data_IF_468881554653
#
_entry.id   IF_468881554653
#
_cell.length_a   1.000
_cell.length_b   1.000
_cell.length_c   1.000
_cell.angle_alpha   90.00
_cell.angle_beta   90.00
_cell.angle_gamma   90.00
#
_symmetry.space_group_name_H-M   'P 1'
#
loop_
_entity.id
_entity.type
_entity.pdbx_description
1 polymer ?
#
# COMPACT_ATOMS: atom_id res chain seq x y z
N UNK A 1 -30.01 28.53 14.63
CA UNK A 1 -30.38 28.86 13.15
C UNK A 1 -29.91 29.71 12.17
N UNK A 2 -28.59 29.04 11.21
CA UNK A 2 -28.75 29.76 10.06
C UNK A 2 -27.75 30.81 9.95
N UNK A 3 -26.56 30.90 10.32
CA UNK A 3 -25.81 32.02 10.08
C UNK A 3 -24.44 31.62 9.59
N UNK A 4 -23.65 29.80 9.70
CA UNK A 4 -22.67 29.74 8.96
C UNK A 4 -22.71 29.11 7.77
N UNK A 5 -23.93 28.79 6.88
CA UNK A 5 -23.97 28.05 5.68
C UNK A 5 -23.83 29.24 4.44
N UNK A 6 -23.93 30.84 5.09
CA UNK A 6 -24.21 31.35 3.66
C UNK A 6 -23.12 31.85 3.12
N UNK A 7 -21.64 32.01 4.02
CA UNK A 7 -20.43 32.91 3.44
C UNK A 7 -19.34 31.64 2.75
N UNK A 8 -19.81 30.29 2.79
CA UNK A 8 -19.27 29.34 1.40
C UNK A 8 -20.03 29.22 0.34
N UNK A 9 -21.13 29.18 -0.19
CA UNK A 9 -21.77 29.85 -1.46
C UNK A 9 -21.34 30.69 -1.89
N UNK A 10 -20.85 31.78 -1.65
CA UNK A 10 -19.94 33.59 -2.38
C UNK A 10 -18.44 32.74 -3.33
N UNK A 11 -18.36 31.80 -2.68
CA UNK A 11 -17.04 31.86 -3.50
C UNK A 11 -17.02 31.25 -4.74
N UNK A 12 -17.93 30.22 -4.90
CA UNK A 12 -18.39 29.19 -5.89
C UNK A 12 -18.85 29.62 -7.51
N UNK A 13 -19.34 30.97 -7.27
CA UNK A 13 -20.47 31.44 -8.01
C UNK A 13 -19.12 32.51 -9.55
N UNK A 14 -17.93 32.73 -9.18
CA UNK A 14 -16.97 33.79 -9.42
C UNK A 14 -16.33 33.46 -10.74
N UNK A 15 -16.18 31.48 -10.97
CA UNK A 15 -15.50 31.24 -12.08
C UNK A 15 -16.22 30.40 -13.08
N UNK A 16 -17.33 30.76 -13.65
CA UNK A 16 -17.98 30.13 -14.78
C UNK A 16 -16.72 30.80 -16.22
N UNK A 17 -15.79 29.69 -16.03
CA UNK A 17 -15.11 29.36 -16.93
C UNK A 17 -16.07 29.27 -18.34
N UNK A 18 -16.19 30.34 -19.50
CA UNK A 18 -16.57 30.43 -21.16
C UNK A 18 -15.54 29.13 -21.66
N UNK A 19 -15.87 28.31 -21.47
CA UNK A 19 -15.47 26.95 -22.93
C UNK A 19 -16.07 27.77 -23.96
N UNK A 20 -15.44 28.12 -24.91
CA UNK A 20 -15.94 28.36 -25.92
C UNK A 20 -15.53 27.24 -27.10
N UNK A 21 -16.43 26.74 -28.00
CA UNK A 21 -16.80 25.12 -28.27
C UNK A 21 -15.34 25.46 -29.70
N UNK A 22 -14.49 24.91 -29.76
CA UNK A 22 -13.93 24.94 -30.86
C UNK A 22 -14.51 24.61 -32.06
N UNK A 23 -14.11 25.51 -32.99
CA UNK A 23 -14.94 25.81 -34.43
C UNK A 23 -14.01 24.48 -35.03
N UNK A 24 -14.73 23.74 -35.56
CA UNK A 24 -14.02 22.38 -36.28
C UNK A 24 -13.74 23.27 -37.86
N UNK A 25 -12.51 23.32 -38.11
CA UNK A 25 -12.40 23.62 -39.82
C UNK A 25 -12.19 22.27 -40.27
N UNK A 26 -13.29 22.53 -41.42
CA UNK A 26 -13.55 21.21 -42.39
C UNK A 26 -12.57 21.50 -43.51
N UNK A 27 -12.11 20.10 -43.52
CA UNK A 27 -11.80 19.88 -44.96
C UNK A 27 -10.44 20.40 -45.93
N UNK A 28 -9.13 19.51 -45.71
CA UNK A 28 -8.80 18.84 -46.86
C UNK A 28 -8.10 17.27 -46.87
N UNK A 29 -8.92 17.43 -48.57
CA UNK A 29 -8.26 15.75 -48.92
C UNK A 29 -6.87 16.00 -49.56
N UNK A 30 -6.04 15.21 -48.82
CA UNK A 30 -4.91 14.01 -49.66
C UNK A 30 -4.90 12.81 -49.40
N UNK A 31 -4.67 12.24 -50.09
CA UNK A 31 -4.68 10.64 -50.67
C UNK A 31 -3.05 10.73 -50.29
N UNK A 32 -2.71 9.28 -49.63
CA UNK A 32 -1.87 8.50 -50.10
C UNK A 32 -1.30 7.70 -48.92
N UNK A 33 -1.58 5.99 -49.29
CA UNK A 33 -1.16 5.10 -48.19
C UNK A 33 0.16 5.07 -47.29
N UNK A 34 0.41 4.60 -46.18
CA UNK A 34 0.86 4.11 -45.81
C UNK A 34 0.14 2.94 -44.15
N UNK A 35 1.02 1.74 -45.04
CA UNK A 35 0.76 1.00 -44.12
C UNK A 35 1.73 1.34 -42.58
N UNK A 36 1.34 1.62 -41.44
CA UNK A 36 2.20 1.46 -40.30
C UNK A 36 1.20 1.47 -38.81
N UNK A 37 1.96 0.09 -38.90
CA UNK A 37 1.38 -1.12 -37.45
C UNK A 37 1.58 0.02 -36.43
N UNK A 38 0.34 0.52 -35.50
CA UNK A 38 0.02 1.05 -34.88
C UNK A 38 0.00 0.38 -33.74
N UNK A 39 1.29 0.32 -32.83
CA UNK A 39 1.47 0.19 -31.46
C UNK A 39 -0.09 0.91 -30.85
N UNK A 40 -0.84 0.80 -29.56
CA UNK A 40 -1.93 1.74 -29.41
C UNK A 40 -0.73 2.62 -28.42
N UNK A 41 -0.90 3.96 -28.73
CA UNK A 41 -0.08 4.69 -28.24
C UNK A 41 -1.50 5.11 -26.49
N UNK A 42 -0.35 5.23 -25.24
CA UNK A 42 -1.04 5.39 -23.86
C UNK A 42 -2.06 6.37 -24.09
N UNK A 43 -3.23 5.62 -23.56
CA UNK A 43 -5.08 6.29 -23.22
C UNK A 43 -4.61 7.28 -21.84
N UNK A 44 -5.19 8.77 -21.96
CA UNK A 44 -5.49 9.09 -20.66
C UNK A 44 -5.23 8.50 -19.64
N UNK A 45 -4.69 8.78 -18.32
CA UNK A 45 -4.87 8.81 -17.19
C UNK A 45 -6.17 8.88 -16.63
N UNK A 46 -7.29 8.26 -16.50
CA UNK A 46 -8.28 8.71 -15.58
C UNK A 46 -7.86 7.10 -14.48
N UNK A 47 -7.99 7.44 -13.48
CA UNK A 47 -7.69 6.79 -11.92
C UNK A 47 -8.57 5.53 -11.68
N UNK A 48 -7.77 4.21 -12.15
CA UNK A 48 -9.27 3.01 -12.24
C UNK A 48 -9.66 2.88 -13.73
N UNK A 49 -8.98 3.33 -14.78
CA UNK A 49 -9.40 2.95 -15.97
C UNK A 49 -9.27 1.04 -15.90
N UNK A 50 -10.42 0.22 -15.91
CA UNK A 50 -10.00 -1.10 -15.89
C UNK A 50 -9.78 -1.12 -17.36
N UNK A 51 -8.43 -1.58 -17.32
CA UNK A 51 -8.18 -2.10 -18.75
C UNK A 51 -8.81 -3.10 -19.07
N UNK A 52 -9.50 -3.15 -20.07
CA UNK A 52 -10.04 -4.15 -20.72
C UNK A 52 -9.89 -4.77 -21.92
N UNK A 53 -9.26 -5.16 -22.03
CA UNK A 53 -8.15 -6.36 -22.97
C UNK A 53 -9.24 -7.50 -23.29
N UNK A 54 -9.03 -7.49 -24.31
CA UNK A 54 -9.76 -9.00 -24.77
C UNK A 54 -8.42 -10.26 -24.52
N UNK A 55 -9.09 -11.42 -24.73
CA UNK A 55 -8.18 -12.29 -24.22
C UNK A 55 -6.84 -12.80 -25.61
N UNK A 56 -7.30 -12.68 -26.56
CA UNK A 56 -6.51 -12.36 -27.58
C UNK A 56 -5.26 -11.08 -27.70
N UNK A 57 -5.86 -9.73 -27.20
CA UNK A 57 -4.77 -9.28 -26.93
C UNK A 57 -4.01 -9.43 -26.03
N UNK A 58 -3.89 -10.25 -24.38
CA UNK A 58 -3.13 -10.82 -23.55
C UNK A 58 -2.00 -11.40 -23.97
N UNK A 59 -2.78 -12.49 -24.87
CA UNK A 59 -1.98 -13.17 -25.69
C UNK A 59 -0.95 -12.79 -26.52
N UNK A 60 -1.11 -11.67 -27.23
CA UNK A 60 -0.43 -10.93 -28.00
C UNK A 60 1.26 -10.15 -27.28
N UNK A 61 0.45 -10.10 -25.80
CA UNK A 61 1.70 -9.58 -24.60
C UNK A 61 2.71 -10.30 -24.02
N UNK A 62 1.85 -11.78 -23.54
CA UNK A 62 2.29 -12.78 -22.28
C UNK A 62 1.93 -13.99 -23.45
N UNK A 63 2.98 -14.84 -23.16
CA UNK A 63 2.18 -16.27 -23.43
C UNK A 63 2.02 -16.67 -22.49
N UNK A 64 0.96 -16.72 -22.02
CA UNK A 64 0.57 -17.57 -20.29
C UNK A 64 0.59 -19.15 -20.21
N UNK A 65 0.78 -19.78 -22.18
CA UNK A 65 0.52 -21.58 -22.04
C UNK A 65 1.65 -22.14 -21.75
N UNK A 66 2.63 -21.64 -21.13
CA UNK A 66 3.97 -21.63 -20.64
C UNK A 66 3.44 -21.71 -18.80
N UNK A 67 2.32 -21.03 -18.62
CA UNK A 67 2.11 -20.79 -16.99
C UNK A 67 1.38 -22.30 -16.59
N UNK A 68 2.27 -21.40 -15.33
CA UNK A 68 2.20 -23.35 -14.43
C UNK A 68 1.00 -22.71 -12.73
N UNK A 69 0.63 -23.60 -12.06
CA UNK A 69 -0.31 -22.86 -11.19
C UNK A 69 0.83 -22.26 -9.74
N UNK A 70 1.99 -22.42 -9.78
CA UNK A 70 3.13 -21.50 -9.26
C UNK A 70 2.38 -19.96 -9.70
N UNK A 71 2.82 -19.97 -10.63
CA UNK A 71 2.77 -18.48 -11.44
C UNK A 71 1.21 -18.27 -11.42
N UNK A 72 0.43 -18.44 -11.15
CA UNK A 72 -1.14 -17.97 -10.50
C UNK A 72 -1.06 -17.62 -9.31
N UNK A 73 -0.63 -18.46 -8.53
CA UNK A 73 -0.21 -18.04 -7.03
C UNK A 73 0.90 -17.00 -6.80
N UNK A 74 1.82 -16.53 -7.63
CA UNK A 74 2.75 -15.38 -7.50
C UNK A 74 1.91 -14.25 -8.07
N UNK A 75 1.10 -14.40 -9.23
CA UNK A 75 0.03 -13.09 -9.57
C UNK A 75 -0.87 -12.78 -8.68
N UNK A 76 -1.44 -14.14 -7.80
CA UNK A 76 -2.37 -13.85 -6.55
C UNK A 76 -1.53 -12.97 -5.54
N UNK A 77 -0.84 -13.65 -5.16
CA UNK A 77 0.57 -12.96 -4.49
C UNK A 77 0.40 -11.40 -4.36
N UNK A 78 0.89 -10.56 -5.81
CA UNK A 78 0.57 -9.68 -5.94
C UNK A 78 -0.37 -8.51 -5.54
N UNK A 79 -1.48 -9.34 -6.08
CA UNK A 79 -2.62 -8.61 -6.15
C UNK A 79 -3.05 -8.25 -4.60
N UNK A 80 -3.17 -9.34 -4.20
CA UNK A 80 -3.32 -9.34 -2.47
C UNK A 80 -2.52 -8.24 -1.86
N UNK A 81 -1.04 -7.97 -2.47
CA UNK A 81 -0.31 -7.65 -1.51
C UNK A 81 -0.42 -6.21 -2.36
N UNK A 82 -0.61 -5.32 -3.02
CA UNK A 82 -0.98 -4.14 -3.66
C UNK A 82 -1.50 -3.44 -2.96
N UNK A 83 -3.24 -4.56 -3.53
CA UNK A 83 -4.41 -4.09 -1.82
C UNK A 83 -4.14 -3.88 -0.49
N UNK A 84 -3.05 -4.76 -0.01
CA UNK A 84 -2.94 -4.46 1.36
C UNK A 84 -1.83 -3.19 1.83
N UNK A 85 -1.02 -3.13 0.89
CA UNK A 85 -0.03 -1.62 0.77
C UNK A 85 -0.79 -0.42 0.48
N UNK A 86 -2.03 -0.64 -0.36
CA UNK A 86 -2.55 0.71 -0.48
C UNK A 86 -3.00 1.09 0.68
N UNK A 87 -4.28 0.11 1.46
CA UNK A 87 -5.01 0.67 2.56
C UNK A 87 -3.98 1.10 3.24
N UNK A 88 -3.22 0.49 3.86
CA UNK A 88 -1.93 0.47 4.71
C UNK A 88 -1.50 2.20 4.64
N UNK A 89 -0.71 2.39 3.36
CA UNK A 89 -0.45 3.83 3.03
C UNK A 89 -1.72 5.25 3.12
N UNK A 90 -3.34 4.50 3.08
CA UNK A 90 -3.93 5.35 3.09
C UNK A 90 -4.51 5.76 4.46
N UNK A 91 -4.34 4.56 5.41
CA UNK A 91 -4.37 4.54 6.57
C UNK A 91 -3.06 5.99 7.39
N UNK A 92 -1.99 5.65 6.40
CA UNK A 92 -1.12 6.33 7.22
C UNK A 92 -1.05 8.09 6.76
N UNK A 93 -1.40 7.97 5.65
CA UNK A 93 -1.49 9.51 5.22
C UNK A 93 -2.93 10.15 6.39
N UNK A 94 -3.90 9.20 6.18
CA UNK A 94 -5.10 9.76 7.29
C UNK A 94 -3.97 10.27 8.71
N UNK A 95 -3.75 9.23 9.54
CA UNK A 95 -2.51 9.21 10.42
C UNK A 95 -1.61 10.28 10.51
N UNK A 96 -1.06 10.73 9.22
CA UNK A 96 0.41 12.29 9.15
C UNK A 96 -1.00 13.45 9.03
N UNK A 97 -1.86 13.41 9.08
CA UNK A 97 -2.70 14.79 9.05
C UNK A 97 -3.19 15.13 10.27
N UNK A 98 -3.72 13.51 10.51
CA UNK A 98 -4.60 13.50 11.95
C UNK A 98 -3.30 14.23 13.43
N UNK A 99 -2.00 13.55 12.89
CA UNK A 99 -0.65 13.99 14.01
C UNK A 99 -0.97 15.55 13.80
N UNK A 100 -0.61 15.59 11.85
CA UNK A 100 -0.17 17.54 11.71
C UNK A 100 -1.19 18.37 12.19
N UNK A 101 -2.88 17.92 12.80
CA UNK A 101 -3.62 18.53 13.00
C UNK A 101 -3.47 19.51 14.41
N UNK A 102 -3.10 17.66 15.60
CA UNK A 102 -3.22 17.67 16.59
C UNK A 102 -1.74 18.51 17.31
N UNK A 103 -0.44 18.50 16.62
CA UNK A 103 0.43 19.10 16.64
C UNK A 103 0.22 20.82 16.44
N UNK A 104 -0.08 21.37 15.90
CA UNK A 104 -0.96 22.71 15.89
C UNK A 104 -1.73 23.30 17.00
N UNK A 105 -2.72 22.41 17.30
CA UNK A 105 -3.56 22.54 18.61
C UNK A 105 -2.40 22.35 20.13
N UNK A 106 -1.74 21.80 20.00
CA UNK A 106 -0.74 21.49 21.08
C UNK A 106 0.25 22.70 21.27
N UNK A 107 0.90 23.19 19.95
CA UNK A 107 1.47 24.64 19.74
C UNK A 107 0.89 25.54 20.31
N UNK A 108 -0.47 25.39 20.12
CA UNK A 108 -1.24 26.31 19.81
C UNK A 108 -1.51 27.10 21.80
N UNK A 109 -1.54 25.65 22.19
CA UNK A 109 -2.13 25.36 23.74
C UNK A 109 -1.05 26.02 24.32
N UNK A 110 0.10 25.75 23.92
CA UNK A 110 1.48 25.92 24.73
C UNK A 110 1.55 27.84 24.60
N UNK A 111 1.50 27.90 23.49
CA UNK A 111 1.71 29.67 23.36
C UNK A 111 0.81 30.36 24.16
N UNK A 112 -0.38 30.27 24.36
CA UNK A 112 -1.48 30.55 25.18
C UNK A 112 -0.91 30.37 26.27
N UNK A 113 -0.95 28.66 27.16
CA UNK A 113 -0.19 28.60 28.12
C UNK A 113 1.24 30.11 28.10
N UNK A 114 1.85 30.18 27.38
CA UNK A 114 3.25 31.04 28.22
C UNK A 114 2.34 32.60 28.02
N UNK A 115 2.03 33.02 27.61
CA UNK A 115 1.26 33.94 27.47
C UNK A 115 0.71 34.53 28.44
N UNK A 116 -0.35 33.92 29.14
CA UNK A 116 -1.27 33.76 30.57
C UNK A 116 -0.26 33.58 31.71
N UNK A 117 1.19 32.86 31.58
CA UNK A 117 1.97 33.12 32.44
C UNK A 117 3.22 34.18 32.31
N UNK A 118 3.20 34.82 31.23
CA UNK A 118 3.68 36.15 31.36
C UNK A 118 3.21 37.08 31.97
N UNK A 119 1.99 37.30 31.70
CA UNK A 119 0.69 38.40 32.20
C UNK A 119 0.86 38.07 34.15
N UNK A 120 0.42 36.70 34.32
CA UNK A 120 0.67 36.38 35.93
C UNK A 120 1.89 36.99 36.61
N UNK A 121 2.98 36.60 36.23
CA UNK A 121 4.55 37.01 36.40
C UNK A 121 4.64 39.43 36.26
N UNK A 122 3.66 40.02 36.11
CA UNK A 122 3.43 41.41 35.84
C UNK A 122 2.58 41.80 36.97
N UNK A 123 2.40 40.70 37.64
CA UNK A 123 1.69 41.49 38.94
C UNK A 123 -0.24 41.12 38.65
N UNK A 124 -0.67 41.16 37.33
CA UNK A 124 -2.05 41.22 36.66
C UNK A 124 -2.66 40.40 37.81
N UNK A 125 -2.48 39.52 38.72
CA UNK A 125 -2.93 38.41 39.92
C UNK A 125 -3.99 37.68 39.62
N UNK A 126 -4.74 36.98 40.05
CA UNK A 126 -5.80 35.82 40.55
C UNK A 126 -6.22 35.13 39.03
N UNK A 127 -7.06 36.18 38.40
CA UNK A 127 -7.72 36.00 37.03
C UNK A 127 -6.57 35.42 35.95
N UNK A 128 -5.71 35.73 36.15
CA UNK A 128 -4.34 34.78 34.62
C UNK A 128 -4.44 33.45 35.44
N UNK A 129 -4.01 33.48 36.88
CA UNK A 129 -3.74 32.05 37.62
C UNK A 129 -4.72 31.11 37.16
N UNK A 130 -5.85 31.24 37.15
CA UNK A 130 -7.20 30.12 36.76
C UNK A 130 -7.02 30.05 35.52
N UNK A 131 -6.78 31.09 34.41
CA UNK A 131 -6.58 31.15 32.70
C UNK A 131 -5.83 29.68 32.67
N UNK A 132 -4.23 29.91 33.40
CA UNK A 132 -3.16 29.41 33.24
C UNK A 132 -2.94 28.08 33.71
N UNK A 133 -3.76 27.69 34.68
CA UNK A 133 -4.32 26.41 34.81
C UNK A 133 -5.12 26.15 34.03
N UNK A 134 -6.15 26.11 33.65
CA UNK A 134 -7.15 25.62 32.27
C UNK A 134 -6.18 25.55 31.44
N UNK A 135 -5.66 26.47 30.76
CA UNK A 135 -4.65 26.14 29.69
C UNK A 135 -3.69 25.17 29.74
N UNK A 136 -2.54 25.32 30.76
CA UNK A 136 -1.89 23.95 31.18
C UNK A 136 -2.66 22.95 31.03
N UNK A 137 -4.12 22.43 31.66
CA UNK A 137 -4.30 21.32 31.94
C UNK A 137 -5.34 21.23 30.25
N UNK A 138 -5.76 21.85 29.46
CA UNK A 138 -6.04 21.15 28.45
C UNK A 138 -4.96 21.17 27.52
N UNK A 139 -3.43 21.58 27.48
CA UNK A 139 -2.66 21.09 26.74
C UNK A 139 -2.10 19.68 27.15
N UNK A 140 -2.05 19.64 28.76
CA UNK A 140 -1.83 17.93 28.94
C UNK A 140 -2.95 16.79 28.37
N UNK A 141 -3.72 17.56 28.47
CA UNK A 141 -4.71 16.37 27.34
C UNK A 141 -4.54 15.99 26.31
N UNK A 142 -4.11 17.49 25.40
CA UNK A 142 -4.18 17.23 24.06
C UNK A 142 -2.61 16.84 23.62
N UNK A 143 -1.50 17.20 24.59
CA UNK A 143 -0.21 16.44 24.50
C UNK A 143 -0.28 15.08 24.62
N UNK A 144 -0.92 14.24 25.95
CA UNK A 144 -1.43 12.75 25.45
C UNK A 144 -2.20 12.53 24.31
N UNK A 145 -3.00 12.62 23.82
CA UNK A 145 -3.50 12.86 22.58
C UNK A 145 -2.03 12.43 21.28
N UNK A 146 -1.69 13.78 21.23
CA UNK A 146 -0.39 13.68 20.04
C UNK A 146 0.41 12.82 20.37
N UNK A 147 1.03 11.99 21.23
CA UNK A 147 2.30 11.23 22.12
C UNK A 147 1.20 9.93 21.31
N UNK A 148 -0.08 9.54 21.43
CA UNK A 148 -0.89 8.28 21.21
C UNK A 148 -0.78 8.43 19.99
N UNK A 149 -1.30 9.32 18.86
CA UNK A 149 -1.42 9.14 17.22
C UNK A 149 -0.05 9.35 16.88
N UNK A 150 1.11 9.72 17.29
CA UNK A 150 2.50 10.09 17.01
C UNK A 150 2.82 8.24 17.01
N UNK A 151 2.51 7.58 17.89
CA UNK A 151 2.84 5.87 18.33
C UNK A 151 2.28 5.29 16.79
N UNK A 152 1.06 5.92 17.09
CA UNK A 152 0.34 4.99 15.99
C UNK A 152 0.45 5.07 14.28
N UNK A 153 1.10 6.53 14.19
CA UNK A 153 1.92 6.82 12.98
C UNK A 153 3.00 5.87 12.58
N UNK A 154 3.66 6.03 13.73
CA UNK A 154 5.13 5.43 13.58
C UNK A 154 4.82 3.89 13.23
N UNK A 155 3.57 2.89 13.87
CA UNK A 155 3.34 1.74 14.00
C UNK A 155 2.96 1.26 12.37
N UNK A 156 2.34 2.67 11.97
CA UNK A 156 1.81 2.17 10.70
C UNK A 156 2.62 2.31 8.94
N UNK A 157 4.16 3.46 9.55
CA UNK A 157 5.08 4.02 8.88
C UNK A 157 5.95 2.29 8.45
N UNK A 158 6.30 1.80 9.88
CA UNK A 158 6.96 0.59 9.60
C UNK A 158 6.44 -0.74 8.88
N UNK A 159 5.04 -0.79 9.39
CA UNK A 159 3.99 -1.70 8.24
C UNK A 159 4.16 -1.44 6.80
N UNK A 160 3.89 -0.45 6.52
CA UNK A 160 3.79 1.01 5.11
C UNK A 160 5.62 -0.01 4.21
N UNK A 161 6.58 -0.03 5.34
CA UNK A 161 7.88 -0.05 5.10
C UNK A 161 7.90 -1.62 4.66
N UNK A 162 7.24 -2.35 5.84
CA UNK A 162 7.55 -3.67 5.39
C UNK A 162 6.57 -4.40 3.82
N UNK A 163 5.29 -3.82 3.68
CA UNK A 163 4.65 -4.41 2.80
C UNK A 163 5.33 -3.70 1.09
N UNK A 164 5.42 -2.82 1.61
CA UNK A 164 6.84 -2.00 0.19
C UNK A 164 7.70 -2.83 -0.18
N UNK A 165 8.49 -2.74 0.62
CA UNK A 165 9.82 -4.10 0.35
C UNK A 165 9.61 -5.29 0.15
N UNK A 166 8.32 -5.96 0.33
CA UNK A 166 7.85 -7.43 0.40
C UNK A 166 7.22 -7.04 -1.50
N UNK A 167 6.18 -6.02 -1.57
CA UNK A 167 5.89 -6.08 -2.81
C UNK A 167 7.02 -5.44 -4.26
N UNK A 168 7.64 -4.65 -3.75
CA UNK A 168 9.03 -4.60 -4.37
C UNK A 168 9.06 -6.15 -5.29
N UNK A 169 9.34 -7.00 -3.88
CA UNK A 169 10.01 -8.19 -4.55
C UNK A 169 9.32 -9.28 -5.17
N UNK A 170 7.75 -9.45 -5.17
CA UNK A 170 6.60 -9.82 -6.06
C UNK A 170 6.76 -9.31 -7.12
N UNK A 171 6.52 -7.83 -7.24
CA UNK A 171 6.69 -7.09 -8.37
C UNK A 171 8.06 -7.72 -9.31
N UNK A 172 9.18 -7.75 -9.07
CA UNK A 172 10.80 -8.04 -9.53
C UNK A 172 10.22 -9.90 -10.32
N UNK A 173 10.19 -10.64 -9.40
CA UNK A 173 9.91 -11.42 -9.93
C UNK A 173 8.68 -11.95 -11.24
N UNK A 174 7.37 -10.99 -10.56
CA UNK A 174 6.33 -10.61 -11.52
C UNK A 174 7.18 -10.18 -12.88
N UNK A 175 7.73 -8.99 -13.08
CA UNK A 175 7.94 -8.65 -14.19
C UNK A 175 8.83 -9.84 -15.17
N UNK A 176 10.09 -10.67 -14.20
CA UNK A 176 10.82 -11.77 -14.88
C UNK A 176 9.72 -12.34 -15.68
N UNK A 177 8.75 -13.01 -14.68
CA UNK A 177 7.77 -14.23 -15.14
C UNK A 177 7.03 -13.54 -16.38
N UNK A 178 6.56 -12.22 -16.74
CA UNK A 178 5.93 -11.91 -17.84
C UNK A 178 6.39 -11.12 -18.94
N UNK A 179 7.79 -10.90 -18.86
CA UNK A 179 8.46 -10.00 -19.67
C UNK A 179 9.90 -10.40 -20.00
N UNK A 180 10.06 -12.11 -19.04
CA UNK A 180 11.29 -12.24 -19.37
C UNK A 180 12.33 -11.90 -18.61
N UNK A 181 13.60 -12.69 -17.80
CA UNK A 181 14.92 -12.13 -17.79
C UNK A 181 15.60 -11.79 -17.60
N UNK A 182 15.71 -11.43 -19.19
CA UNK A 182 16.89 -10.99 -20.24
C UNK A 182 16.15 -9.05 -20.42
N UNK A 183 15.72 -8.29 -19.53
CA UNK A 183 15.31 -7.20 -19.85
C UNK A 183 16.93 -6.38 -19.23
N UNK A 184 17.30 -5.31 -20.26
CA UNK A 184 18.06 -4.28 -20.27
C UNK A 184 17.17 -3.49 -18.63
N UNK A 185 17.69 -2.71 -17.59
CA UNK A 185 17.61 -2.51 -16.23
C UNK A 185 16.41 -1.38 -16.62
N UNK A 186 16.59 -0.34 -17.80
CA UNK A 186 15.75 0.78 -17.88
C UNK A 186 14.17 0.13 -18.09
N UNK A 187 14.09 -0.85 -19.20
CA UNK A 187 13.05 -1.71 -19.67
C UNK A 187 12.24 -2.36 -18.48
N UNK A 188 13.19 -2.79 -17.84
CA UNK A 188 12.67 -3.86 -16.26
C UNK A 188 11.98 -2.59 -15.90
N UNK A 189 12.58 -2.02 -15.29
CA UNK A 189 11.78 -0.42 -14.33
C UNK A 189 10.40 -0.15 -15.28
N UNK A 190 10.68 0.10 -16.48
CA UNK A 190 9.13 0.48 -17.30
C UNK A 190 8.13 -0.76 -17.00
N UNK A 191 8.22 -1.77 -17.23
CA UNK A 191 7.39 -2.89 -17.14
C UNK A 191 7.09 -2.77 -15.63
N UNK A 192 7.89 -2.59 -14.36
CA UNK A 192 7.15 -2.58 -13.18
C UNK A 192 6.26 -1.64 -12.81
N UNK A 193 6.98 -0.66 -13.86
CA UNK A 193 5.68 0.80 -13.67
C UNK A 193 4.68 0.60 -14.16
N UNK A 194 4.58 -0.15 -15.62
CA UNK A 194 3.27 -0.28 -15.95
C UNK A 194 2.35 -1.12 -15.63
N UNK A 195 3.03 -2.60 -14.64
CA UNK A 195 2.57 -2.98 -14.01
C UNK A 195 1.76 -2.83 -12.55
N UNK A 196 2.44 -1.55 -12.00
CA UNK A 196 1.46 -1.62 -10.78
C UNK A 196 0.45 -0.25 -11.21
N UNK A 197 0.68 0.74 -12.50
CA UNK A 197 0.04 1.13 -12.52
C UNK A 197 -1.47 1.08 -13.64
N UNK A 198 -1.12 -0.47 -14.55
CA UNK A 198 -2.26 -0.91 -14.42
C UNK A 198 -2.86 -2.07 -13.98
N UNK A 199 -3.15 -2.28 -12.45
CA UNK A 199 -3.22 -3.74 -12.01
C UNK A 199 -4.35 -4.22 -12.72
N UNK A 200 -5.44 -4.03 -13.49
CA UNK A 200 -6.33 -4.44 -14.53
C UNK A 200 -5.73 -5.92 -15.31
N UNK A 201 -4.50 -5.18 -16.12
CA UNK A 201 -3.70 -5.85 -16.64
C UNK A 201 -3.78 -7.31 -16.07
N UNK A 202 -2.87 -7.26 -14.94
CA UNK A 202 -2.28 -8.21 -14.27
C UNK A 202 -3.73 -9.13 -13.20
N UNK A 203 -4.62 -8.52 -13.26
CA UNK A 203 -5.89 -9.31 -12.61
C UNK A 203 -6.32 -10.18 -14.29
N UNK A 204 -6.16 -9.18 -15.34
CA UNK A 204 -6.86 -10.64 -16.64
C UNK A 204 -5.89 -11.17 -16.83
N UNK A 205 -4.76 -11.43 -16.61
CA UNK A 205 -3.73 -12.60 -16.78
C UNK A 205 -4.38 -13.46 -16.25
N UNK A 206 -4.52 -13.17 -14.21
CA UNK A 206 -4.93 -14.33 -13.90
C UNK A 206 -5.87 -14.98 -14.55
N UNK A 207 -7.15 -14.21 -14.78
CA UNK A 207 -8.28 -14.59 -15.20
C UNK A 207 -8.07 -15.58 -16.24
N UNK A 208 -7.39 -15.09 -17.70
CA UNK A 208 -7.38 -15.75 -18.49
C UNK A 208 -6.15 -17.04 -18.04
N UNK A 209 -5.27 -17.14 -17.32
CA UNK A 209 -4.47 -18.22 -16.89
C UNK A 209 -5.27 -19.34 -16.14
N UNK A 210 -6.29 -19.15 -15.10
CA UNK A 210 -7.24 -19.76 -14.34
C UNK A 210 -8.14 -20.63 -15.77
N UNK A 211 -8.95 -19.86 -16.70
CA UNK A 211 -9.49 -20.37 -17.82
C UNK A 211 -8.56 -21.46 -18.53
N UNK A 212 -7.76 -21.07 -18.80
CA UNK A 212 -6.77 -22.31 -19.27
C UNK A 212 -6.21 -23.38 -18.52
N UNK A 213 -6.15 -23.32 -17.33
CA UNK A 213 -6.04 -24.11 -15.95
C UNK A 213 -7.15 -25.49 -15.88
N UNK A 214 -8.25 -24.77 -15.94
CA UNK A 214 -9.58 -25.63 -16.02
C UNK A 214 -9.71 -26.32 -17.04
N UNK A 215 -9.49 -25.70 -18.28
CA UNK A 215 -9.70 -26.76 -19.43
C UNK A 215 -9.24 -27.63 -19.59
N UNK A 216 -7.71 -27.57 -18.76
CA UNK A 216 -6.30 -28.70 -18.99
C UNK A 216 -6.99 -29.79 -17.98
N UNK A 217 -7.75 -29.44 -17.14
CA UNK A 217 -8.48 -30.53 -15.83
C UNK A 217 -9.43 -31.21 -16.42
N UNK A 218 -10.10 -30.78 -17.46
CA UNK A 218 -11.42 -31.58 -17.96
C UNK A 218 -11.14 -32.56 -19.02
N UNK A 219 -10.36 -31.82 -19.57
CA UNK A 219 -9.53 -32.58 -20.56
C UNK A 219 -9.05 -34.42 -20.50
N UNK A 220 -8.03 -34.10 -18.90
CA UNK A 220 -7.59 -35.05 -18.29
C UNK A 220 -9.04 -36.01 -17.99
N UNK A 221 -9.81 -36.01 -17.55
CA UNK A 221 -11.14 -36.92 -16.90
C UNK A 221 -11.56 -37.35 -18.09
N UNK A 222 -11.62 -37.03 -19.04
CA UNK A 222 -12.49 -37.37 -20.09
C UNK A 222 -12.11 -38.90 -21.54
N UNK A 223 -10.59 -38.69 -20.56
CA UNK A 223 -9.74 -40.26 -21.83
C UNK A 223 -10.08 -41.27 -21.15
N UNK A 224 -10.88 -41.73 -20.24
CA UNK A 224 -10.53 -42.86 -19.48
C UNK A 224 -12.17 -43.86 -19.81
N UNK A 225 -13.01 -43.10 -20.72
CA UNK A 225 -14.53 -44.23 -21.17
C UNK A 225 -13.87 -44.23 -22.75
N UNK A 226 -13.62 -45.22 -23.03
CA UNK A 226 -13.76 -45.39 -25.05
C UNK A 226 -12.45 -46.63 -25.52
N UNK A 227 -12.54 -47.51 -24.71
CA UNK A 227 -12.19 -49.13 -25.41
C UNK A 227 -13.16 -49.94 -25.03
N UNK A 228 -14.45 -50.56 -25.72
CA UNK A 228 -14.75 -51.22 -26.06
C UNK A 228 -13.70 -53.11 -26.31
N UNK A 229 -13.16 -53.58 -25.98
CA UNK A 229 -12.36 -55.26 -26.56
C UNK A 229 -13.61 -55.92 -26.64
N UNK A 230 -13.68 -56.26 -28.11
CA UNK A 230 -14.37 -57.95 -28.42
C UNK A 230 -13.13 -58.67 -28.86
N UNK A 231 -13.09 -60.39 -27.83
CA UNK A 231 -12.13 -60.84 -27.62
C UNK A 231 -11.54 -61.25 -29.28
N UNK A 232 -10.19 -61.38 -29.19
CA UNK A 232 -9.66 -61.74 -30.48
C UNK A 232 -8.81 -63.14 -29.83
N UNK A 233 -8.69 -64.50 -29.74
CA UNK A 233 -7.92 -65.20 -29.47
C UNK A 233 -6.54 -65.53 -30.43
N UNK A 234 -5.22 -65.42 -29.57
CA UNK A 234 -4.56 -65.84 -29.95
C UNK A 234 -3.83 -66.43 -29.29
N UNK A 235 -3.41 -67.64 -28.94
CA UNK A 235 -2.10 -68.37 -28.17
C UNK A 235 -1.00 -68.53 -28.57
N UNK A 236 -0.36 -67.82 -27.08
CA UNK A 236 1.57 -68.35 -26.38
C UNK A 236 2.34 -67.02 -27.11
N UNK A 237 3.47 -67.24 -26.36
CA UNK A 237 3.91 -68.15 -25.45
C UNK A 237 5.22 -66.47 -24.75
N UNK A 238 5.76 -67.32 -23.84
CA UNK A 238 6.75 -66.96 -23.23
C UNK A 238 7.71 -65.38 -22.13
N UNK A 239 7.47 -65.61 -21.18
CA UNK A 239 7.89 -65.56 -19.76
C UNK A 239 8.97 -64.31 -19.65
N UNK A 240 8.90 -64.14 -18.00
CA UNK A 240 9.80 -63.69 -17.56
C UNK A 240 9.34 -61.82 -17.12
N UNK A 241 8.85 -62.04 -15.67
CA UNK A 241 9.08 -61.07 -14.58
C UNK A 241 10.50 -60.77 -14.29
N UNK A 242 10.86 -59.40 -13.76
CA UNK A 242 11.35 -59.50 -12.67
C UNK A 242 10.50 -57.97 -12.04
N UNK A 243 10.47 -58.66 -10.07
CA UNK A 243 9.81 -57.63 -9.52
C UNK A 243 10.89 -56.84 -8.69
N UNK A 244 10.24 -55.69 -8.44
CA UNK A 244 10.70 -54.20 -8.07
C UNK A 244 11.92 -54.53 -6.74
N UNK A 245 12.36 -53.43 -6.65
CA UNK A 245 12.13 -52.76 -5.54
C UNK A 245 12.93 -51.31 -5.59
N UNK A 246 12.36 -50.36 -4.48
CA UNK A 246 12.48 -48.75 -4.77
C UNK A 246 13.92 -49.08 -3.15
N UNK A 247 14.67 -47.81 -3.82
CA UNK A 247 15.87 -46.74 -3.10
C UNK A 247 15.33 -45.63 -2.38
N UNK A 248 14.51 -45.85 -1.24
CA UNK A 248 14.70 -44.58 -0.56
C UNK A 248 15.89 -43.78 -0.12
N UNK A 249 15.99 -42.43 -0.60
CA UNK A 249 17.01 -41.74 0.08
C UNK A 249 16.57 -40.25 0.64
N UNK A 250 16.71 -40.66 2.01
CA UNK A 250 16.66 -39.53 2.70
C UNK A 250 17.61 -38.31 2.96
N UNK A 251 17.15 -37.41 2.95
CA UNK A 251 17.92 -36.48 3.98
C UNK A 251 17.50 -34.55 4.25
N UNK A 252 16.91 -34.66 5.62
CA UNK A 252 16.61 -33.37 6.37
C UNK A 252 17.62 -32.59 5.83
N UNK A 253 17.34 -30.51 5.65
CA UNK A 253 18.27 -29.59 6.11
C UNK A 253 17.35 -28.55 6.72
N UNK A 254 17.02 -28.73 7.92
CA UNK A 254 16.67 -27.50 8.90
C UNK A 254 17.84 -26.28 8.78
N UNK A 255 17.23 -25.52 8.51
CA UNK A 255 18.28 -24.31 8.45
C UNK A 255 17.55 -23.08 9.57
N UNK A 256 17.57 -23.49 11.19
CA UNK A 256 16.91 -22.19 11.64
C UNK A 256 17.68 -21.27 11.51
N UNK A 257 17.35 -20.32 10.74
CA UNK A 257 17.30 -18.61 10.44
C UNK A 257 17.57 -17.92 12.23
N UNK A 258 18.32 -17.25 13.05
CA UNK A 258 18.57 -17.46 14.24
C UNK A 258 18.45 -15.55 13.66
N UNK A 259 16.96 -15.06 13.75
CA UNK A 259 17.25 -13.78 13.65
C UNK A 259 17.65 -12.30 15.20
N UNK A 260 18.78 -12.15 15.48
CA UNK A 260 19.18 -11.20 16.81
C UNK A 260 18.13 -10.19 16.68
N UNK A 261 16.94 -10.09 17.42
CA UNK A 261 16.65 -8.98 17.53
C UNK A 261 17.08 -7.96 18.69
N UNK A 262 18.00 -6.73 18.41
CA UNK A 262 18.12 -5.74 19.46
C UNK A 262 17.62 -4.92 19.51
N UNK A 263 16.40 -4.69 19.98
CA UNK A 263 15.35 -3.45 20.18
C UNK A 263 14.96 -3.64 21.59
N UNK A 264 15.53 -3.62 22.59
CA UNK A 264 15.08 -3.04 23.62
C UNK A 264 16.34 -1.95 24.13
N UNK A 265 15.91 -0.74 24.13
CA UNK A 265 16.48 0.10 25.07
C UNK A 265 16.07 1.43 24.57
N UNK A 266 15.43 1.99 24.38
CA UNK A 266 14.69 3.06 24.14
C UNK A 266 13.54 3.72 24.98
N UNK A 267 12.76 3.40 25.56
CA UNK A 267 11.64 3.16 26.02
C UNK A 267 11.25 3.75 27.58
N UNK A 268 12.19 3.65 28.60
CA UNK A 268 12.07 4.27 30.02
C UNK A 268 12.50 5.34 30.20
N UNK A 269 12.70 6.68 28.94
CA UNK A 269 12.75 8.01 29.52
C UNK A 269 11.62 8.66 29.18
N UNK A 270 10.78 8.54 28.44
CA UNK A 270 10.12 9.31 28.06
C UNK A 270 8.63 9.69 29.40
N UNK A 271 8.91 9.49 30.34
CA UNK A 271 7.81 9.57 31.63
C UNK A 271 8.07 10.57 32.59
N UNK A 272 9.70 10.61 32.66
CA UNK A 272 10.28 11.81 33.03
C UNK A 272 10.44 13.33 32.56
N UNK A 273 10.00 13.62 31.08
CA UNK A 273 10.22 14.56 30.77
C UNK A 273 8.58 15.68 30.90
N UNK A 274 7.56 14.83 30.83
CA UNK A 274 6.65 15.35 31.44
C UNK A 274 6.43 16.04 32.58
N UNK A 275 7.17 15.80 33.76
CA UNK A 275 7.12 16.04 35.12
C UNK A 275 8.27 16.95 35.17
N UNK A 276 9.62 16.89 34.44
CA UNK A 276 10.50 18.00 35.11
C UNK A 276 10.73 18.78 34.07
N UNK A 277 9.82 19.70 32.87
CA UNK A 277 9.88 21.00 32.68
C UNK A 277 8.80 21.80 33.42
N UNK A 278 8.65 21.35 34.57
CA UNK A 278 7.75 22.90 34.71
C UNK A 278 7.56 22.47 36.71
N UNK A 279 8.33 21.13 37.40
CA UNK A 279 8.87 20.80 38.71
C UNK A 279 9.77 22.03 39.53
N UNK A 280 10.44 22.65 38.44
CA UNK A 280 11.42 23.56 38.93
C UNK A 280 11.15 25.35 39.65
N UNK A 281 9.86 24.99 39.29
CA UNK A 281 9.30 26.34 39.65
C UNK A 281 8.04 26.26 41.04
N UNK A 282 8.31 25.93 41.72
CA UNK A 282 7.15 25.27 43.10
C UNK A 282 8.39 25.24 44.46
N UNK A 283 9.59 25.31 44.20
CA UNK A 283 10.26 25.04 45.45
C UNK A 283 11.20 26.64 45.96
N UNK A 284 10.89 27.63 45.64
CA UNK A 284 11.18 28.87 46.08
C UNK A 284 10.67 30.17 46.74
N UNK A 285 9.41 29.52 47.42
CA UNK A 285 8.57 30.48 48.09
C UNK A 285 8.86 30.19 49.48
N UNK A 286 9.13 29.28 50.05
CA UNK A 286 9.24 28.70 51.35
C UNK A 286 10.38 29.08 52.42
N UNK A 287 11.35 30.50 52.31
CA UNK A 287 12.21 30.52 53.71
C UNK A 287 11.97 32.05 53.92
N UNK A 288 11.64 32.69 54.50
CA UNK A 288 12.00 33.76 55.45
C UNK A 288 11.21 34.27 56.08
N UNK A 289 11.90 33.35 57.35
CA UNK A 289 13.00 33.27 58.51
C UNK A 289 11.64 34.40 59.55
N UNK A 290 11.55 34.33 60.60
CA UNK A 290 11.29 34.32 62.05
C UNK A 290 12.23 34.74 62.68
N UNK A 291 13.01 35.84 63.15
CA UNK A 291 13.61 36.15 64.11
C UNK A 291 13.96 37.79 64.22
N UNK A 292 13.58 38.47 65.49
CA UNK A 292 13.88 39.47 66.01
C UNK A 292 12.20 40.52 66.48
#
# INVERSE_FOLDING_TARGET
MKLAVTVLSSILFACSVTTANPVNPSATTSTDASTSTTQPTATESNKSGLWTASNEEIATWVDVSQFTKADAELIKQYLKLTQKYEKAKEKQDLLKKETGVQEKLVKQLDQESWWFLRQFGKGKGPKYGKKLNEAREKYRKEEIKRIKLEKEYHKADLENIDLGLKLDFVEKELTKLLFGDNLDSPLFYSHMHFMASNIGFVENILKFLNLQLDQQSESEQASTSGTQSLPRNYKSLSSKTPTDQPTQISSNTKGTFKVRSSTRKAYSKMKSSLGSRWSQFKNDDDSSDSDD
#
